data_IF_983836181335
#
_entry.id   IF_983836181335
#
_cell.length_a   1.000
_cell.length_b   1.000
_cell.length_c   1.000
_cell.angle_alpha   90.00
_cell.angle_beta   90.00
_cell.angle_gamma   90.00
#
_symmetry.space_group_name_H-M   'P 1'
#
loop_
_entity.id
_entity.type
_entity.pdbx_description
1 polymer ?
#
# COMPACT_ATOMS: atom_id res chain seq x y z
N UNK A 1 10.48 -11.52 19.11
CA UNK A 1 9.74 -12.66 19.17
C UNK A 1 8.42 -12.75 18.07
N UNK A 2 8.71 -12.44 17.49
CA UNK A 2 7.54 -12.37 16.19
C UNK A 2 5.82 -12.38 16.79
N UNK A 3 5.59 -11.91 17.88
CA UNK A 3 4.32 -11.43 18.03
C UNK A 3 4.08 -10.20 17.49
N UNK A 4 2.87 -10.75 17.00
CA UNK A 4 1.92 -9.79 16.37
C UNK A 4 0.64 -9.58 16.47
N UNK A 5 0.08 -8.06 16.49
CA UNK A 5 -0.98 -7.42 17.05
C UNK A 5 -1.98 -7.88 16.48
N UNK A 6 -3.24 -8.49 17.19
CA UNK A 6 -4.10 -8.82 16.40
C UNK A 6 -5.25 -8.16 17.30
N UNK A 7 -6.55 -8.01 16.51
CA UNK A 7 -7.61 -7.16 16.93
C UNK A 7 -8.59 -8.15 18.03
N UNK A 8 -8.58 -7.50 19.07
CA UNK A 8 -9.09 -8.69 20.02
C UNK A 8 -10.85 -8.81 19.66
N UNK A 9 -11.31 -7.61 19.30
CA UNK A 9 -12.96 -7.75 18.23
C UNK A 9 -12.89 -8.92 17.05
N UNK A 10 -12.02 -8.62 16.02
CA UNK A 10 -12.16 -9.91 14.91
C UNK A 10 -10.88 -10.44 14.21
N UNK A 11 -10.08 -10.72 15.19
CA UNK A 11 -8.57 -11.36 15.15
C UNK A 11 -7.91 -10.74 13.89
N UNK A 12 -8.42 -9.70 12.74
CA UNK A 12 -7.44 -9.36 12.02
C UNK A 12 -6.15 -8.49 12.65
N UNK A 13 -5.53 -8.31 11.61
CA UNK A 13 -4.41 -7.84 11.85
C UNK A 13 -4.09 -6.25 12.40
N UNK A 14 -3.43 -5.82 13.63
CA UNK A 14 -3.79 -4.38 13.61
C UNK A 14 -2.52 -3.82 12.87
N UNK A 15 -2.96 -2.42 12.45
CA UNK A 15 -1.90 -1.74 11.65
C UNK A 15 -1.35 -0.51 12.83
N UNK A 16 -0.29 0.06 12.82
CA UNK A 16 0.37 0.85 13.32
C UNK A 16 -0.06 2.05 12.71
N UNK A 17 -0.33 3.16 12.83
CA UNK A 17 -0.65 4.75 12.39
C UNK A 17 0.56 5.60 13.28
N UNK A 18 1.74 5.69 12.66
CA UNK A 18 2.64 6.47 13.45
C UNK A 18 2.20 7.78 13.51
N UNK A 19 1.68 8.56 12.62
CA UNK A 19 1.57 9.88 12.48
C UNK A 19 0.57 10.17 13.97
N UNK A 20 -0.33 9.39 14.74
CA UNK A 20 -1.30 9.56 15.94
C UNK A 20 -0.66 7.93 16.98
N UNK A 21 0.71 8.12 16.70
CA UNK A 21 0.60 6.85 17.61
C UNK A 21 -0.28 5.65 17.95
N UNK A 22 -0.88 4.79 17.17
CA UNK A 22 -2.07 4.17 17.53
C UNK A 22 -1.55 2.93 16.84
N UNK A 23 -1.91 1.77 17.31
CA UNK A 23 -3.04 0.72 16.71
C UNK A 23 -4.24 1.18 15.98
N UNK A 24 -4.56 0.08 14.85
CA UNK A 24 -6.24 0.69 14.03
C UNK A 24 -5.94 -0.64 13.62
N UNK A 25 -7.46 -1.31 13.87
CA UNK A 25 -7.75 -2.32 12.92
C UNK A 25 -8.65 -1.59 11.65
N UNK A 26 -8.38 -2.11 10.71
CA UNK A 26 -9.17 -1.78 9.65
C UNK A 26 -10.22 -2.51 8.86
N UNK A 27 -10.69 -3.35 9.82
CA UNK A 27 -11.56 -4.29 9.32
C UNK A 27 -12.73 -4.09 10.28
N UNK A 28 -12.50 -3.41 11.44
CA UNK A 28 -13.58 -3.52 12.57
C UNK A 28 -13.77 -2.47 13.24
N UNK A 29 -12.56 -0.96 12.67
CA UNK A 29 -12.52 0.21 13.59
C UNK A 29 -12.16 0.27 15.03
N UNK A 30 -11.49 -0.78 15.50
CA UNK A 30 -10.98 -0.91 16.57
C UNK A 30 -9.27 -0.13 16.96
N UNK A 31 -9.30 0.99 17.82
CA UNK A 31 -8.33 1.93 18.36
C UNK A 31 -7.81 1.63 19.56
N UNK A 32 -6.58 1.39 19.33
CA UNK A 32 -5.56 1.57 21.03
C UNK A 32 -4.41 1.70 20.70
N UNK A 33 -3.66 2.28 21.94
CA UNK A 33 -3.01 3.20 21.57
C UNK A 33 -1.23 1.44 21.30
N UNK A 34 -0.27 2.31 20.90
CA UNK A 34 0.85 1.49 20.74
C UNK A 34 1.36 1.17 22.19
N UNK A 35 1.44 -0.46 22.79
CA UNK A 35 2.48 -0.34 23.60
C UNK A 35 3.56 -0.44 23.65
N UNK A 36 4.67 0.34 24.62
CA UNK A 36 5.82 -0.29 24.81
C UNK A 36 6.56 -1.17 25.54
N UNK A 37 5.88 -2.38 25.52
CA UNK A 37 6.53 -3.39 25.87
C UNK A 37 5.21 -4.41 25.05
N UNK A 38 6.35 -5.05 24.66
CA UNK A 38 5.94 -6.85 23.87
C UNK A 38 4.72 -7.08 24.99
N UNK A 39 3.31 -7.60 24.68
CA UNK A 39 2.70 -8.35 25.56
C UNK A 39 3.22 -9.29 25.95
N UNK A 40 3.90 -10.79 24.76
CA UNK A 40 4.50 -11.88 25.11
C UNK A 40 5.47 -12.04 25.42
N UNK A 41 6.77 -11.47 25.08
CA UNK A 41 7.96 -11.64 26.02
C UNK A 41 8.30 -10.31 26.48
N UNK A 42 7.71 -9.41 27.15
CA UNK A 42 7.77 -8.06 28.47
C UNK A 42 9.06 -7.53 27.95
N UNK A 43 10.04 -7.56 26.54
CA UNK A 43 10.77 -6.99 26.30
C UNK A 43 10.10 -5.39 25.82
N UNK A 44 11.31 -4.45 26.50
CA UNK A 44 10.72 -3.21 26.11
C UNK A 44 11.43 -2.22 24.78
N UNK A 45 10.18 -1.67 23.77
CA UNK A 45 10.85 -0.84 22.42
C UNK A 45 11.57 -1.59 21.86
N UNK A 46 10.77 -3.11 22.09
CA UNK A 46 11.10 -3.97 20.60
C UNK A 46 10.10 -4.02 19.43
N UNK A 47 9.05 -3.36 19.37
CA UNK A 47 7.94 -3.39 18.62
C UNK A 47 8.32 -2.69 17.45
N UNK A 48 8.67 -3.24 16.05
CA UNK A 48 8.85 -2.61 14.84
C UNK A 48 7.67 -2.93 13.80
N UNK A 49 7.29 -1.99 13.00
CA UNK A 49 6.81 -2.39 12.23
C UNK A 49 7.18 -3.46 11.10
N UNK A 50 5.89 -4.40 11.26
CA UNK A 50 6.04 -5.28 9.74
C UNK A 50 5.54 -5.17 8.43
N UNK A 51 6.57 -5.07 7.26
CA UNK A 51 5.81 -4.30 5.83
C UNK A 51 6.57 -3.41 5.38
N UNK A 52 6.38 -3.42 4.10
CA UNK A 52 6.52 -1.78 3.33
C UNK A 52 5.89 -0.92 3.75
N UNK A 53 5.78 0.05 4.64
CA UNK A 53 4.69 0.45 5.28
C UNK A 53 4.76 2.20 3.91
N UNK A 54 3.89 2.63 3.67
CA UNK A 54 4.04 3.88 2.64
C UNK A 54 4.56 4.79 3.06
N UNK A 55 5.38 5.31 4.57
CA UNK A 55 6.11 6.21 4.32
C UNK A 55 7.49 5.78 4.36
N UNK A 56 7.68 4.55 4.83
CA UNK A 56 9.18 4.02 4.58
C UNK A 56 9.66 4.05 2.78
N UNK A 57 8.43 3.18 2.05
CA UNK A 57 8.56 3.51 0.67
C UNK A 57 8.57 4.67 0.00
N UNK A 58 8.24 5.83 0.79
CA UNK A 58 8.75 7.15 0.43
C UNK A 58 9.74 7.67 0.75
N UNK A 59 10.32 7.81 1.65
CA UNK A 59 11.60 7.90 2.33
C UNK A 59 12.84 7.39 1.52
N UNK A 60 12.42 5.96 1.09
CA UNK A 60 13.37 4.68 0.50
C UNK A 60 13.67 5.68 -0.87
N UNK A 61 12.60 6.10 -1.70
CA UNK A 61 11.93 6.73 -2.60
C UNK A 61 12.45 8.23 -3.30
N UNK A 62 12.30 9.20 -1.93
CA UNK A 62 13.56 9.88 -2.29
C UNK A 62 14.92 9.86 -1.87
N UNK A 63 15.41 8.84 -1.14
CA UNK A 63 16.80 8.54 -1.02
C UNK A 63 17.18 8.24 -2.39
N UNK A 64 16.80 7.39 -3.06
CA UNK A 64 17.04 6.69 -4.36
C UNK A 64 16.59 8.17 -5.65
N UNK A 65 16.12 8.64 -5.56
CA UNK A 65 15.32 9.66 -6.34
C UNK A 65 15.50 11.23 -6.01
N UNK A 66 16.10 12.00 -5.30
CA UNK A 66 16.54 13.23 -4.81
C UNK A 66 15.68 14.13 -5.52
N UNK A 67 15.84 14.33 -6.99
CA UNK A 67 15.42 15.11 -7.47
C UNK A 67 14.28 14.98 -7.92
N UNK A 68 13.08 13.96 -8.05
CA UNK A 68 11.99 13.58 -8.54
C UNK A 68 11.01 14.15 -7.29
N UNK A 69 9.73 14.81 -8.28
CA UNK A 69 8.91 15.39 -7.45
C UNK A 69 7.67 14.14 -6.62
N UNK A 70 7.88 13.76 -5.68
CA UNK A 70 7.53 12.88 -4.96
C UNK A 70 6.19 13.10 -4.09
N UNK A 71 5.02 12.42 -4.79
CA UNK A 71 3.51 12.38 -3.98
C UNK A 71 3.07 10.95 -3.07
N UNK A 72 2.94 11.19 -1.94
CA UNK A 72 2.50 10.56 -1.16
C UNK A 72 1.06 10.20 -0.96
N UNK A 73 -0.15 8.67 -1.10
CA UNK A 73 -1.42 9.05 -1.48
C UNK A 73 -1.33 8.22 -0.25
N UNK A 74 -2.20 8.39 0.67
CA UNK A 74 -3.05 7.69 1.98
C UNK A 74 -4.45 8.19 2.17
N UNK A 75 -5.35 7.64 2.97
CA UNK A 75 -6.61 7.65 3.72
C UNK A 75 -6.07 9.37 4.47
N UNK A 76 -5.55 9.15 4.89
CA UNK A 76 -4.85 10.52 5.69
C UNK A 76 -4.71 11.62 5.48
N UNK A 77 -4.18 11.78 4.12
CA UNK A 77 -3.34 12.89 2.85
C UNK A 77 -4.23 12.98 2.07
N UNK A 78 -5.43 12.38 1.49
CA UNK A 78 -6.95 12.47 0.42
C UNK A 78 -7.91 12.19 1.18
N UNK A 79 -7.97 13.11 2.26
CA UNK A 79 -9.64 13.57 3.63
C UNK A 79 -10.40 14.36 2.65
N UNK A 80 -10.27 14.62 1.54
CA UNK A 80 -11.66 15.64 1.06
C UNK A 80 -11.47 15.83 -0.31
N UNK A 81 -12.53 15.74 -1.23
CA UNK A 81 -12.72 15.85 -2.81
C UNK A 81 -12.34 17.12 -3.06
N UNK A 82 -11.53 17.93 -2.23
CA UNK A 82 -11.04 19.39 -2.92
C UNK A 82 -9.59 18.83 -2.68
N UNK A 83 -9.26 18.00 -1.64
CA UNK A 83 -7.31 17.71 -2.09
C UNK A 83 -7.15 16.37 -3.24
N UNK A 84 -8.21 15.85 -3.61
CA UNK A 84 -8.05 14.51 -4.38
C UNK A 84 -8.23 15.65 -5.88
N UNK A 85 -9.02 16.62 -5.97
CA UNK A 85 -8.91 17.66 -7.50
C UNK A 85 -8.15 18.22 -7.36
N UNK A 86 -7.31 18.81 -6.16
CA UNK A 86 -5.75 19.81 -5.72
C UNK A 86 -4.61 18.76 -6.55
N UNK A 87 -4.73 17.35 -6.12
CA UNK A 87 -4.04 16.41 -6.46
C UNK A 87 -4.07 16.10 -8.12
N UNK A 88 -4.89 15.57 -8.53
CA UNK A 88 -5.51 15.97 -10.02
C UNK A 88 -5.05 16.37 -10.68
N UNK A 89 -5.12 18.26 -10.42
CA UNK A 89 -4.67 19.11 -11.68
C UNK A 89 -3.36 19.13 -11.20
N UNK A 90 -2.31 18.56 -10.01
CA UNK A 90 -1.05 18.69 -10.01
C UNK A 90 -0.24 17.64 -10.69
N UNK A 91 -1.23 16.17 -11.10
CA UNK A 91 -0.88 15.06 -12.34
C UNK A 91 -1.22 15.56 -13.33
N UNK A 92 -1.71 16.58 -13.82
CA UNK A 92 -2.41 16.97 -15.47
C UNK A 92 -1.20 18.03 -15.69
N UNK A 93 -0.48 18.68 -14.27
CA UNK A 93 0.35 19.74 -14.89
C UNK A 93 1.66 18.84 -14.78
N UNK A 94 1.77 17.72 -14.61
CA UNK A 94 2.97 17.18 -14.45
C UNK A 94 3.54 17.51 -13.39
N UNK A 95 3.48 17.84 -12.61
CA UNK A 95 3.72 18.68 -11.18
C UNK A 95 4.27 17.09 -10.09
N UNK A 96 3.97 16.14 -10.31
CA UNK A 96 4.55 14.86 -9.67
C UNK A 96 4.77 13.84 -10.90
N UNK A 97 6.53 13.38 -10.22
CA UNK A 97 6.83 12.70 -11.35
C UNK A 97 6.57 11.01 -10.33
N UNK A 98 6.97 10.75 -9.34
CA UNK A 98 6.34 9.73 -8.69
C UNK A 98 5.30 9.71 -7.15
N UNK A 99 4.76 8.61 -7.82
CA UNK A 99 3.29 8.09 -6.52
C UNK A 99 3.66 7.21 -5.51
N UNK A 100 3.50 7.43 -4.33
CA UNK A 100 3.58 6.37 -3.50
C UNK A 100 2.33 6.37 -2.86
N UNK A 101 1.82 5.20 -2.39
CA UNK A 101 0.42 5.19 -1.88
C UNK A 101 -0.12 3.57 -1.44
N UNK A 102 -1.16 3.84 -1.30
CA UNK A 102 -1.99 2.60 -0.76
C UNK A 102 -2.84 2.18 -1.49
N UNK A 103 -4.30 1.26 -1.54
CA UNK A 103 -5.33 1.09 -2.80
C UNK A 103 -5.87 2.20 -2.99
N UNK A 104 -6.13 3.30 -2.28
CA UNK A 104 -6.43 4.84 -2.45
C UNK A 104 -6.55 5.34 -3.68
N UNK A 105 -4.95 4.66 -4.36
CA UNK A 105 -4.49 5.38 -5.84
C UNK A 105 -4.96 4.44 -6.75
N UNK A 106 -5.93 3.58 -6.57
CA UNK A 106 -6.43 2.42 -7.61
C UNK A 106 -8.24 3.25 -7.73
N UNK A 107 -8.87 3.78 -6.85
CA UNK A 107 -9.91 3.87 -7.03
C UNK A 107 -10.04 5.66 -7.84
N UNK A 108 -10.75 5.38 -8.61
CA UNK A 108 -11.35 6.74 -9.12
C UNK A 108 -10.51 7.67 -9.58
N UNK A 109 -9.42 7.27 -9.72
CA UNK A 109 -8.20 8.76 -10.53
C UNK A 109 -7.83 8.32 -11.96
N UNK A 110 -7.75 9.06 -12.92
CA UNK A 110 -7.38 8.98 -14.13
C UNK A 110 -5.79 9.21 -14.53
N UNK A 111 -5.00 8.47 -15.16
CA UNK A 111 -3.30 8.74 -14.84
C UNK A 111 -2.79 8.70 -16.34
N UNK A 112 -3.37 9.70 -17.06
CA UNK A 112 -2.89 9.64 -18.50
C UNK A 112 -1.50 9.12 -18.94
N UNK A 113 -0.85 9.92 -17.70
CA UNK A 113 1.10 9.44 -18.35
C UNK A 113 1.70 8.51 -17.02
N UNK A 114 0.83 7.97 -16.70
CA UNK A 114 1.70 6.58 -16.10
C UNK A 114 2.33 5.79 -17.01
N UNK A 115 3.21 5.67 -16.68
CA UNK A 115 4.12 4.22 -17.43
C UNK A 115 4.66 3.17 -17.21
N UNK A 116 5.03 3.32 -15.68
CA UNK A 116 5.09 2.33 -14.75
C UNK A 116 4.59 2.44 -13.23
N UNK A 117 4.08 0.99 -13.26
CA UNK A 117 3.68 0.79 -12.20
C UNK A 117 4.22 -0.37 -10.59
N UNK A 118 4.89 -0.10 -9.81
CA UNK A 118 5.09 -0.87 -8.97
C UNK A 118 4.91 -1.49 -8.07
N UNK A 119 4.28 -2.72 -7.83
CA UNK A 119 3.53 -2.90 -6.30
C UNK A 119 4.70 -3.96 -5.93
N UNK A 120 4.75 -2.79 -4.72
CA UNK A 120 5.44 -3.98 -3.38
C UNK A 120 4.98 -4.68 -2.59
N UNK A 121 5.40 -6.24 -2.63
CA UNK A 121 4.95 -6.96 -1.72
C UNK A 121 3.07 -7.45 -2.25
N UNK A 122 3.32 -8.18 -3.76
CA UNK A 122 2.29 -8.35 -3.74
C UNK A 122 1.86 -9.34 -3.43
N UNK A 123 2.23 -10.35 -2.24
CA UNK A 123 1.64 -11.08 -1.20
C UNK A 123 1.14 -10.38 -0.35
N UNK A 124 1.00 -9.40 0.26
CA UNK A 124 0.32 -8.35 1.06
C UNK A 124 -1.35 -8.88 0.94
N UNK A 125 -2.08 -9.56 1.90
CA UNK A 125 -2.86 -9.84 2.26
C UNK A 125 -3.17 -11.37 1.56
N UNK A 126 -2.65 -11.73 1.29
CA UNK A 126 -2.47 -13.78 0.82
C UNK A 126 -2.69 -13.96 2.64
N UNK A 127 -1.60 -13.94 3.54
CA UNK A 127 -1.68 -14.49 4.65
C UNK A 127 -2.85 -13.96 5.53
N UNK A 128 -3.58 -13.38 5.47
CA UNK A 128 -5.07 -13.03 6.06
C UNK A 128 -5.67 -13.84 6.54
N UNK A 129 -6.21 -15.15 6.47
CA UNK A 129 -6.95 -16.43 6.67
C UNK A 129 -8.42 -15.89 6.29
N UNK A 130 -8.89 -14.63 5.23
CA UNK A 130 -10.00 -14.78 4.48
C UNK A 130 -9.84 -15.65 3.77
N UNK A 131 -11.11 -16.06 3.30
CA UNK A 131 -11.11 -17.05 1.95
C UNK A 131 -11.17 -16.76 0.59
N UNK A 132 -11.15 -15.67 0.35
CA UNK A 132 -11.11 -14.56 -0.46
C UNK A 132 -10.17 -13.53 -0.92
N UNK A 133 -9.42 -13.51 0.39
CA UNK A 133 -7.74 -12.75 0.20
C UNK A 133 -7.43 -13.04 -1.28
N UNK A 134 -6.90 -14.00 -1.77
CA UNK A 134 -6.38 -14.26 -2.36
C UNK A 134 -7.04 -13.31 -4.06
N UNK A 135 -8.58 -13.38 -4.13
CA UNK A 135 -9.04 -12.99 -5.08
C UNK A 135 -9.16 -11.54 -4.71
N UNK A 136 -9.55 -11.18 -3.93
CA UNK A 136 -9.03 -9.55 -3.35
C UNK A 136 -7.82 -8.73 -3.72
N UNK A 137 -7.02 -9.49 -3.99
CA UNK A 137 -5.20 -9.08 -3.91
C UNK A 137 -5.10 -9.38 -5.76
N UNK A 138 -5.53 -10.02 -6.07
CA UNK A 138 -5.42 -10.36 -7.09
C UNK A 138 -6.39 -9.18 -7.91
N UNK A 139 -7.65 -8.69 -7.55
CA UNK A 139 -8.26 -8.04 -8.35
C UNK A 139 -7.98 -6.53 -8.29
N UNK A 140 -7.13 -6.67 -7.09
CA UNK A 140 -6.48 -5.39 -6.83
C UNK A 140 -5.10 -4.73 -7.69
N UNK A 141 -4.29 -5.98 -7.50
CA UNK A 141 -3.19 -6.47 -8.25
C UNK A 141 -3.76 -5.63 -10.01
N UNK A 142 -4.69 -6.22 -10.51
CA UNK A 142 -5.27 -5.90 -12.02
C UNK A 142 -5.87 -4.65 -12.19
N UNK A 143 -6.21 -4.26 -10.86
CA UNK A 143 -6.87 -2.83 -11.21
C UNK A 143 -5.41 -1.78 -11.07
N UNK A 144 -4.65 -2.08 -10.18
CA UNK A 144 -3.38 -1.39 -10.30
C UNK A 144 -2.98 -0.90 -11.76
N UNK A 145 -2.08 -2.71 -12.00
CA UNK A 145 -1.91 -2.72 -13.43
C UNK A 145 -2.65 -2.12 -14.37
N UNK A 146 -3.76 -2.03 -14.27
CA UNK A 146 -4.76 -1.67 -15.91
C UNK A 146 -4.27 0.32 -15.72
N UNK A 147 -3.82 0.46 -14.61
CA UNK A 147 -3.54 2.39 -14.79
C UNK A 147 -1.90 2.89 -15.97
N UNK A 148 -1.30 1.33 -15.85
CA UNK A 148 -0.30 1.64 -16.67
C UNK A 148 -0.66 1.91 -17.94
N UNK A 149 -0.02 2.54 -19.05
CA UNK A 149 -0.48 2.63 -20.14
C UNK A 149 -1.21 3.09 -21.07
N UNK A 150 -2.11 4.05 -20.27
CA UNK A 150 -3.74 4.49 -20.80
C UNK A 150 -3.05 5.87 -21.39
N UNK A 151 -2.32 6.10 -21.88
CA UNK A 151 -2.09 7.15 -22.82
C UNK A 151 -1.03 6.62 -23.99
N UNK A 152 -0.61 7.91 -24.85
CA UNK A 152 0.32 7.27 -25.60
C UNK A 152 1.65 6.34 -25.83
N UNK A 153 2.10 6.61 -24.51
CA UNK A 153 3.34 5.60 -24.25
C UNK A 153 2.83 4.09 -23.02
N UNK A 154 3.39 2.83 -24.06
CA UNK A 154 3.30 1.69 -23.30
C UNK A 154 3.79 1.98 -21.70
N UNK A 155 2.79 1.25 -21.14
CA UNK A 155 2.78 1.23 -19.55
C UNK A 155 3.81 -0.22 -18.87
N UNK A 156 4.31 -0.16 -18.19
CA UNK A 156 4.91 -1.54 -17.53
C UNK A 156 4.38 -1.56 -16.29
N UNK A 157 4.39 -2.98 -15.43
CA UNK A 157 4.28 -3.07 -14.23
C UNK A 157 4.91 -4.34 -13.49
N UNK A 158 5.66 -3.82 -12.46
CA UNK A 158 6.52 -5.19 -11.81
C UNK A 158 5.98 -5.43 -10.40
N UNK A 159 6.15 -6.69 -9.98
CA UNK A 159 5.20 -7.07 -8.83
C UNK A 159 6.47 -7.47 -8.41
N UNK A 160 6.80 -7.08 -6.84
CA UNK A 160 7.38 -7.40 -5.79
C UNK A 160 6.56 -8.88 -5.22
N UNK A 161 6.80 -10.11 -5.09
CA UNK A 161 6.79 -10.89 -4.83
C UNK A 161 7.69 -12.40 -3.98
N UNK A 162 7.18 -12.71 -3.09
CA UNK A 162 7.83 -13.99 -2.33
C UNK A 162 7.50 -15.47 -3.37
N UNK A 163 6.27 -15.87 -3.66
CA UNK A 163 5.71 -16.50 -4.46
C UNK A 163 5.17 -16.62 -5.94
N UNK A 164 6.27 -16.12 -6.42
CA UNK A 164 6.68 -15.69 -8.30
C UNK A 164 5.73 -17.48 -9.05
N UNK A 165 5.74 -18.23 -8.52
CA UNK A 165 4.97 -19.44 -9.22
C UNK A 165 3.67 -19.77 -8.83
N UNK A 166 2.93 -19.26 -7.71
CA UNK A 166 1.81 -18.94 -7.35
C UNK A 166 0.75 -18.61 -8.65
N UNK A 167 -0.36 -19.18 -8.90
CA UNK A 167 -1.08 -19.71 -9.83
C UNK A 167 -1.64 -18.20 -10.27
N UNK A 168 -2.11 -17.72 -9.24
CA UNK A 168 -2.46 -15.88 -9.14
C UNK A 168 -1.59 -15.24 -9.78
N UNK A 169 -0.16 -15.33 -9.46
CA UNK A 169 1.24 -14.55 -10.08
C UNK A 169 1.09 -14.88 -11.00
N UNK A 170 1.47 -16.24 -11.51
CA UNK A 170 1.40 -16.28 -13.19
C UNK A 170 0.04 -16.47 -14.17
N UNK A 171 -1.10 -16.07 -13.61
CA UNK A 171 -2.20 -15.46 -14.40
C UNK A 171 -2.15 -14.16 -14.62
N UNK A 172 -1.51 -13.27 -13.68
CA UNK A 172 -1.41 -11.70 -13.80
C UNK A 172 -0.11 -11.70 -14.53
N UNK A 173 1.12 -12.10 -14.86
CA UNK A 173 1.91 -12.06 -15.92
C UNK A 173 1.17 -12.37 -17.77
N UNK A 174 0.27 -13.53 -17.80
CA UNK A 174 0.22 -14.24 -18.86
C UNK A 174 -1.10 -12.99 -19.11
N UNK A 175 -1.28 -12.63 -18.39
CA UNK A 175 -3.04 -11.64 -18.85
C UNK A 175 -4.11 -13.07 -19.47
N UNK A 176 -3.96 -13.69 -18.75
CA UNK A 176 -5.56 -14.85 -18.76
C UNK A 176 -6.33 -14.54 -17.80
#
# INVERSE_FOLDING_TARGET
CGHRFQCPNCTAWMVEHRLVHRLACHHCGHVEPVPKVCPECQSEDSLVPVGPGVERIADEVKALFPDARTAVITSDTIWSPAKAAEFVARMEAHDIDIIVGTQLVTKGYHFPNLTLVGVIDADLGLDGGDLRASERTFQQICQVAGRAGRGAKPGHVDFQTHSPKASGMQALVSGD
#
